data_IF_400033096688
#
_entry.id   IF_400033096688
#
_cell.length_a   1.000
_cell.length_b   1.000
_cell.length_c   1.000
_cell.angle_alpha   90.00
_cell.angle_beta   90.00
_cell.angle_gamma   90.00
#
_symmetry.space_group_name_H-M   'P 1'
#
loop_
_entity.id
_entity.type
_entity.pdbx_description
1 polymer ?
#
# COMPACT_ATOMS: atom_id res chain seq x y z
N UNK A 1 -23.70 -9.43 5.48
CA UNK A 1 -23.11 -9.03 6.21
C UNK A 1 -22.12 -8.15 5.83
N UNK A 2 -21.31 -8.44 4.57
CA UNK A 2 -20.05 -7.87 3.60
C UNK A 2 -20.40 -6.52 2.75
N UNK A 3 -21.91 -6.44 2.46
CA UNK A 3 -21.98 -5.48 2.05
C UNK A 3 -22.60 -4.08 2.58
N UNK A 4 -22.83 -4.29 3.65
CA UNK A 4 -23.15 -3.19 4.28
C UNK A 4 -22.16 -2.71 5.27
N UNK A 5 -20.15 -3.57 5.12
CA UNK A 5 -19.51 -2.71 5.49
C UNK A 5 -18.50 -2.27 4.39
N UNK A 6 -19.31 -2.51 3.40
CA UNK A 6 -18.81 -1.64 1.59
C UNK A 6 -19.05 -0.46 1.94
N UNK A 7 -20.51 0.09 1.76
CA UNK A 7 -21.29 1.29 2.59
C UNK A 7 -20.70 2.21 3.48
N UNK A 8 -20.44 1.19 4.79
CA UNK A 8 -19.89 2.04 6.13
C UNK A 8 -18.20 3.06 5.94
N UNK A 9 -17.37 1.69 4.64
CA UNK A 9 -16.14 2.02 4.46
C UNK A 9 -16.07 3.69 3.30
N UNK A 10 -17.08 3.41 2.33
CA UNK A 10 -16.92 4.52 1.69
C UNK A 10 -17.54 5.79 2.22
N UNK A 11 -18.79 5.60 3.37
CA UNK A 11 -19.00 6.73 4.18
C UNK A 11 -18.19 7.37 5.03
N UNK A 12 -17.42 6.62 5.70
CA UNK A 12 -16.15 7.10 6.49
C UNK A 12 -15.02 7.50 5.95
N UNK A 13 -15.00 7.27 4.42
CA UNK A 13 -14.03 7.72 3.23
C UNK A 13 -14.12 9.03 3.02
N UNK A 14 -15.31 9.46 2.50
CA UNK A 14 -15.97 10.50 2.17
C UNK A 14 -16.05 11.84 3.18
N UNK A 15 -16.30 11.35 4.71
CA UNK A 15 -16.15 11.76 5.69
C UNK A 15 -14.78 12.41 6.25
N UNK A 16 -13.89 11.32 6.27
CA UNK A 16 -12.68 11.79 6.05
C UNK A 16 -11.94 12.48 5.19
N UNK A 17 -12.09 12.63 3.92
CA UNK A 17 -11.61 13.15 3.02
C UNK A 17 -12.19 14.73 3.08
N UNK A 18 -13.22 15.27 3.65
CA UNK A 18 -14.12 16.54 3.67
C UNK A 18 -13.26 17.77 3.82
N UNK A 19 -11.95 17.38 4.48
CA UNK A 19 -11.58 18.56 5.42
C UNK A 19 -9.95 18.56 5.32
N UNK A 20 -9.22 17.50 4.33
CA UNK A 20 -8.12 17.07 4.33
C UNK A 20 -7.27 17.83 3.17
N UNK A 21 -6.09 18.38 3.27
CA UNK A 21 -5.34 18.80 2.64
C UNK A 21 -3.99 18.58 2.00
N UNK A 22 -3.68 17.59 3.18
CA UNK A 22 -2.53 16.78 3.66
C UNK A 22 -2.42 15.44 2.33
N UNK A 23 -1.38 14.63 2.00
CA UNK A 23 -1.56 13.60 1.40
C UNK A 23 -1.71 12.61 1.96
N UNK A 24 -2.65 11.57 1.70
CA UNK A 24 -2.79 10.18 2.47
C UNK A 24 -2.35 8.99 1.66
N UNK A 25 -1.80 8.34 2.82
CA UNK A 25 -1.28 6.99 2.73
C UNK A 25 -2.42 6.02 3.24
N UNK A 26 -3.01 5.29 2.73
CA UNK A 26 -3.80 3.91 3.18
C UNK A 26 -3.32 3.07 3.41
N UNK A 27 -3.50 2.34 4.14
CA UNK A 27 -2.97 1.06 5.26
C UNK A 27 -4.36 0.06 5.44
N UNK A 28 -4.06 -0.89 4.23
CA UNK A 28 -4.52 -2.11 4.19
C UNK A 28 -4.55 -3.19 5.05
N UNK A 29 -4.14 -3.60 6.02
CA UNK A 29 -3.63 -4.59 7.58
C UNK A 29 -5.40 -5.57 8.05
N UNK A 30 -5.14 -6.22 6.94
CA UNK A 30 -6.67 -7.06 7.40
C UNK A 30 -6.11 -8.18 8.56
N UNK A 31 -5.00 -8.54 8.61
CA UNK A 31 -4.18 -9.24 10.23
C UNK A 31 -4.76 -8.87 11.07
N UNK A 32 -5.06 -7.29 11.24
CA UNK A 32 -5.37 -6.20 12.26
C UNK A 32 -6.97 -5.86 11.62
N UNK A 33 -7.17 -5.83 11.28
CA UNK A 33 -8.44 -5.58 10.64
C UNK A 33 -9.45 -7.02 9.59
N UNK A 34 -9.49 -7.77 10.27
CA UNK A 34 -9.83 -9.17 9.58
C UNK A 34 -11.45 -8.98 8.75
N UNK A 35 -12.08 -8.50 9.16
CA UNK A 35 -13.46 -7.71 8.26
C UNK A 35 -13.31 -6.83 7.58
N UNK A 36 -12.54 -6.12 7.07
CA UNK A 36 -12.24 -5.17 6.59
C UNK A 36 -10.42 -5.11 5.79
N UNK A 37 -10.94 -6.20 4.57
CA UNK A 37 -9.57 -6.22 3.40
C UNK A 37 -10.53 -5.46 2.11
N UNK A 38 -9.52 -5.03 1.70
CA UNK A 38 -10.14 -3.76 0.44
C UNK A 38 -9.40 -4.70 -0.56
N UNK A 39 -10.45 -4.90 -1.35
CA UNK A 39 -10.25 -5.55 -2.64
C UNK A 39 -9.19 -5.19 -3.60
N UNK A 40 -8.45 -5.64 -5.09
CA UNK A 40 -8.06 -4.54 -5.77
C UNK A 40 -8.80 -3.51 -6.12
N UNK A 41 -9.75 -3.92 -6.58
CA UNK A 41 -10.93 -2.77 -7.46
C UNK A 41 -11.00 -1.82 -6.42
N UNK A 42 -11.55 -1.86 -5.29
CA UNK A 42 -11.35 -0.52 -4.25
C UNK A 42 -10.43 0.06 -4.13
N UNK A 43 -8.88 -1.02 -4.40
CA UNK A 43 -7.67 0.55 -3.77
C UNK A 43 -7.54 0.88 -5.30
N UNK A 44 -8.00 0.50 -6.70
CA UNK A 44 -8.29 1.12 -7.96
C UNK A 44 -8.96 2.35 -7.39
N UNK A 45 -9.78 1.83 -7.47
CA UNK A 45 -10.82 3.27 -6.96
C UNK A 45 -10.84 4.60 -6.22
N UNK A 46 -9.39 4.02 -5.15
CA UNK A 46 -9.11 5.18 -4.14
C UNK A 46 -8.00 5.45 -4.51
N UNK A 47 -7.36 4.97 -5.62
CA UNK A 47 -5.82 5.33 -6.10
C UNK A 47 -6.39 6.62 -7.46
N UNK A 48 -7.50 6.11 -7.84
CA UNK A 48 -8.05 7.47 -8.71
C UNK A 48 -8.03 9.07 -8.14
N UNK A 49 -8.34 9.40 -6.85
CA UNK A 49 -8.31 10.22 -6.19
C UNK A 49 -6.79 10.75 -5.67
N UNK A 50 -6.79 12.11 -6.01
CA UNK A 50 -5.82 12.50 -6.16
C UNK A 50 -5.37 13.37 -4.65
N UNK A 51 -5.59 13.10 -3.66
CA UNK A 51 -5.72 13.10 -2.37
C UNK A 51 -4.61 12.01 -1.82
N UNK A 52 -5.33 10.97 -2.70
CA UNK A 52 -4.32 9.60 -2.18
C UNK A 52 -2.48 9.38 -2.78
N UNK A 53 -1.76 9.87 -2.06
CA UNK A 53 -0.57 9.75 -2.15
C UNK A 53 0.59 8.36 -2.08
N UNK A 54 -0.94 7.50 -1.61
CA UNK A 54 -0.11 5.80 -2.27
C UNK A 54 -0.76 5.24 -1.15
N UNK A 55 -0.38 3.98 -1.43
CA UNK A 55 -1.45 2.54 -0.06
C UNK A 55 0.10 1.62 0.21
N UNK A 56 0.04 1.12 1.51
CA UNK A 56 0.81 0.03 2.57
C UNK A 56 -0.27 -1.23 2.58
N UNK A 57 0.07 -1.95 1.88
CA UNK A 57 -0.55 -3.32 1.93
C UNK A 57 0.32 -4.47 2.73
N UNK A 58 -0.58 -4.70 3.97
CA UNK A 58 -0.11 -5.89 4.61
C UNK A 58 -0.91 -6.96 4.58
N UNK A 59 -0.39 -8.29 3.58
CA UNK A 59 -0.64 -9.78 3.36
C UNK A 59 -0.10 -10.47 3.48
N UNK A 60 -0.62 -11.93 3.05
CA UNK A 60 -0.36 -13.11 3.48
C UNK A 60 0.19 -13.40 1.53
N UNK A 61 -0.40 -12.63 0.88
CA UNK A 61 -0.06 -12.77 -0.76
C UNK A 61 0.29 -11.42 -1.42
N UNK A 62 1.47 -10.70 -0.93
CA UNK A 62 2.28 -9.62 -1.28
C UNK A 62 1.89 -8.95 -2.99
N UNK A 63 2.75 -10.34 -3.73
CA UNK A 63 3.42 -9.51 -4.81
C UNK A 63 2.49 -9.56 -6.26
N UNK A 64 1.40 -10.46 -6.07
CA UNK A 64 0.36 -11.09 -6.89
C UNK A 64 -0.42 -9.62 -6.59
N UNK A 65 -1.19 -8.78 -5.56
CA UNK A 65 -2.23 -7.85 -5.25
C UNK A 65 -1.32 -6.94 -5.78
N UNK A 66 0.10 -6.67 -5.02
CA UNK A 66 1.00 -5.14 -4.79
C UNK A 66 1.53 -4.89 -6.51
N UNK A 67 1.45 -6.32 -7.31
CA UNK A 67 1.85 -5.79 -8.87
C UNK A 67 0.51 -5.46 -9.47
N UNK A 68 -0.32 -5.87 -9.60
CA UNK A 68 -1.92 -4.95 -9.70
C UNK A 68 -2.44 -4.00 -9.67
N UNK A 69 -2.28 -3.66 -8.24
CA UNK A 69 -2.23 -2.12 -7.88
C UNK A 69 -1.34 -1.30 -8.25
N UNK A 70 -0.17 -1.90 -8.33
CA UNK A 70 0.66 -0.53 -9.02
C UNK A 70 0.74 -0.33 -10.36
N UNK A 71 0.20 -1.66 -11.48
CA UNK A 71 -0.46 -1.29 -12.34
C UNK A 71 -1.90 -1.02 -12.92
N UNK A 72 -2.06 -0.29 -11.90
CA UNK A 72 -3.41 0.54 -11.73
C UNK A 72 -3.68 1.83 -10.92
N UNK A 73 -2.25 1.90 -10.73
CA UNK A 73 -2.03 3.66 -9.72
C UNK A 73 -1.71 3.95 -10.73
N UNK A 74 -1.80 5.33 -10.85
CA UNK A 74 -1.34 6.18 -11.30
C UNK A 74 -0.21 6.32 -10.92
N UNK A 75 0.67 6.86 -11.72
CA UNK A 75 2.11 7.35 -11.46
C UNK A 75 2.70 8.17 -10.77
N UNK A 76 1.65 8.93 -9.97
CA UNK A 76 1.79 9.69 -8.25
C UNK A 76 1.45 9.05 -7.42
N UNK A 77 0.86 7.73 -7.35
CA UNK A 77 0.60 7.14 -6.20
C UNK A 77 1.07 6.12 -5.90
N UNK A 78 2.16 5.92 -5.12
CA UNK A 78 3.26 4.80 -4.62
C UNK A 78 2.38 3.67 -3.66
N UNK A 79 2.97 2.63 -4.36
CA UNK A 79 2.25 1.30 -3.48
C UNK A 79 3.59 0.91 -2.43
N UNK A 80 3.16 0.21 -1.46
CA UNK A 80 4.32 0.27 -0.58
C UNK A 80 3.81 -1.13 0.12
N UNK A 81 4.82 -1.71 0.26
CA UNK A 81 4.83 -3.41 1.11
C UNK A 81 5.13 -3.31 2.29
N UNK A 82 4.19 -3.51 3.30
CA UNK A 82 4.61 -3.92 4.76
C UNK A 82 5.61 -4.78 5.04
N UNK A 83 5.88 -5.88 4.48
CA UNK A 83 6.92 -6.88 4.73
C UNK A 83 8.25 -6.43 5.11
N UNK A 84 9.25 -7.37 5.72
CA UNK A 84 10.44 -6.86 5.61
C UNK A 84 11.36 -8.12 5.57
N UNK A 85 10.73 -9.27 4.98
CA UNK A 85 11.49 -10.95 4.53
C UNK A 85 11.74 -11.04 2.88
N UNK A 86 10.67 -10.23 2.18
CA UNK A 86 10.79 -10.10 0.84
C UNK A 86 10.91 -8.51 0.13
N UNK A 87 11.70 -7.63 0.48
CA UNK A 87 11.80 -6.59 -0.25
C UNK A 87 12.60 -6.68 -1.86
N UNK A 88 12.95 -7.20 -2.06
CA UNK A 88 13.38 -7.58 -3.28
C UNK A 88 12.07 -8.15 -4.59
N UNK A 89 11.14 -9.02 -3.81
CA UNK A 89 10.21 -9.09 -4.71
C UNK A 89 8.99 -7.52 -4.64
N UNK A 90 8.75 -7.23 -3.85
CA UNK A 90 8.36 -5.95 -3.84
C UNK A 90 9.06 -4.43 -4.57
N UNK A 91 10.27 -4.58 -5.06
CA UNK A 91 10.79 -3.76 -5.91
C UNK A 91 10.64 -4.35 -7.18
N UNK A 92 10.96 -5.56 -7.25
CA UNK A 92 10.87 -6.25 -8.64
C UNK A 92 8.67 -6.13 -9.17
N UNK A 93 8.43 -6.08 -8.50
CA UNK A 93 6.68 -5.28 -8.60
C UNK A 93 6.62 -4.44 -8.78
N UNK A 94 7.52 -3.38 -9.23
CA UNK A 94 7.68 -2.10 -9.30
C UNK A 94 6.79 -0.78 -8.30
N UNK A 95 6.46 -1.65 -6.82
CA UNK A 95 6.54 -0.99 -5.84
C UNK A 95 7.53 -0.17 -5.02
N UNK A 96 7.29 0.87 -4.15
CA UNK A 96 7.78 1.65 -3.81
C UNK A 96 8.43 0.82 -2.43
N UNK A 97 9.89 1.60 -1.98
CA UNK A 97 10.46 1.03 -0.94
C UNK A 97 9.21 0.49 0.23
N UNK A 98 9.71 -0.26 0.86
CA UNK A 98 8.77 -1.40 1.70
C UNK A 98 8.66 0.15 3.68
N UNK A 99 7.68 -0.10 3.61
CA UNK A 99 7.24 0.60 5.03
C UNK A 99 6.98 -0.25 6.47
N UNK A 100 8.35 -0.68 6.73
CA UNK A 100 8.55 -2.40 8.18
C UNK A 100 8.75 -1.38 9.27
N UNK A 101 8.10 -1.93 10.31
CA UNK A 101 8.94 -1.96 11.67
C UNK A 101 10.23 -2.33 11.59
N UNK A 102 10.79 -3.52 11.11
CA UNK A 102 11.96 -4.15 10.70
C UNK A 102 13.13 -3.58 10.37
N UNK A 103 12.75 -1.96 9.59
CA UNK A 103 13.68 -1.08 9.22
C UNK A 103 14.13 -0.12 10.16
N UNK A 104 13.46 -0.17 11.66
CA UNK A 104 13.98 0.54 12.59
C UNK A 104 15.13 0.01 13.46
N UNK A 105 15.27 -1.26 13.13
CA UNK A 105 16.64 -2.26 14.00
C UNK A 105 17.72 -2.63 12.95
N UNK A 106 16.96 -2.32 11.34
CA UNK A 106 18.22 -3.05 10.34
C UNK A 106 18.26 -1.75 9.20
N UNK A 107 18.06 -0.77 9.31
CA UNK A 107 18.20 0.68 8.16
C UNK A 107 19.42 0.68 7.59
N UNK A 108 20.49 0.38 8.02
CA UNK A 108 21.82 0.08 7.72
C UNK A 108 21.77 -0.87 6.58
N UNK A 109 21.55 -2.15 6.81
CA UNK A 109 21.24 -3.52 6.15
C UNK A 109 20.36 -3.15 4.89
N UNK A 110 19.33 -3.21 5.17
CA UNK A 110 17.93 -2.38 4.27
C UNK A 110 18.47 -1.41 3.54
N UNK A 111 18.93 -0.38 3.80
CA UNK A 111 19.36 0.52 2.51
C UNK A 111 20.50 -0.31 1.72
N UNK A 112 21.30 -0.77 2.11
CA UNK A 112 22.51 -1.84 1.41
C UNK A 112 22.01 -2.18 0.34
N UNK A 113 20.90 -2.89 0.52
CA UNK A 113 20.34 -4.29 -0.04
C UNK A 113 19.28 -3.93 -1.58
N UNK A 114 18.78 -2.67 -0.89
CA UNK A 114 17.55 -2.12 -1.62
C UNK A 114 17.76 -1.27 -2.81
N UNK A 115 19.50 -0.54 -2.18
CA UNK A 115 20.15 0.32 -3.25
C UNK A 115 20.19 -0.39 -4.59
N UNK A 116 20.74 -0.80 -4.77
CA UNK A 116 20.95 -1.84 -6.00
C UNK A 116 19.72 -1.91 -7.00
N UNK A 117 18.67 -1.98 -7.01
CA UNK A 117 17.51 -2.15 -7.31
C UNK A 117 16.76 -1.06 -7.36
N UNK A 118 16.93 0.16 -6.85
CA UNK A 118 16.62 1.26 -7.08
C UNK A 118 17.45 2.47 -8.07
N UNK A 119 18.48 2.01 -7.84
CA UNK A 119 19.64 2.87 -8.83
C UNK A 119 19.88 1.93 -10.51
N UNK A 120 18.99 0.74 -10.83
CA UNK A 120 18.79 0.11 -11.99
C UNK A 120 20.24 -0.45 -12.15
N UNK A 121 19.98 -2.04 -11.16
CA UNK A 121 21.15 -2.54 -12.04
C UNK A 121 21.51 -3.19 -13.33
#
# INVERSE_FOLDING_TARGET
MVVRQQDSWQTARRAFLQHRVFPILLYNFPAATPELDLSFYMLATVAANSKFAGFKLARENPASKLHRVTMNASESSAVFADRSDVPQYELVAESATPISATMTLTLRVHAKTTKPYVMGG
#
